data_IF_286033288451
#
_entry.id   IF_286033288451
#
_cell.length_a   1.000
_cell.length_b   1.000
_cell.length_c   1.000
_cell.angle_alpha   90.00
_cell.angle_beta   90.00
_cell.angle_gamma   90.00
#
_symmetry.space_group_name_H-M   'P 1'
#
loop_
_entity.id
_entity.type
_entity.pdbx_description
1 polymer ?
#
# COMPACT_ATOMS: atom_id res chain seq x y z
N UNK A 1 20.71 -4.93 4.72
CA UNK A 1 20.11 -4.26 4.60
C UNK A 1 18.50 -3.43 5.46
N UNK A 2 17.90 -4.85 5.12
CA UNK A 2 16.61 -4.53 5.88
C UNK A 2 16.86 -4.54 7.58
N UNK A 3 17.12 -5.63 7.76
CA UNK A 3 18.13 -5.84 9.30
C UNK A 3 18.54 -4.49 9.96
N UNK A 4 18.97 -4.18 9.46
CA UNK A 4 19.80 -2.92 9.78
C UNK A 4 19.01 -1.40 9.88
N UNK A 5 17.90 -1.26 8.61
CA UNK A 5 17.05 -0.67 8.61
C UNK A 5 16.05 -0.68 9.94
N UNK A 6 15.14 -1.60 9.97
CA UNK A 6 14.67 -2.15 11.27
C UNK A 6 15.26 -1.68 12.70
N UNK A 7 16.33 -1.93 12.66
CA UNK A 7 17.13 -1.35 13.82
C UNK A 7 17.40 -0.20 14.36
N UNK A 8 17.80 0.88 12.73
CA UNK A 8 18.36 1.93 12.84
C UNK A 8 16.65 2.99 12.83
N UNK A 9 15.50 2.64 12.52
CA UNK A 9 14.46 3.45 12.13
C UNK A 9 13.20 2.67 13.50
N UNK A 10 13.75 1.66 13.75
CA UNK A 10 12.65 1.31 15.10
C UNK A 10 11.05 0.47 14.88
N UNK A 11 11.60 -0.47 13.59
CA UNK A 11 10.50 -1.02 13.38
C UNK A 11 10.69 -2.40 13.29
N UNK A 12 9.91 -3.82 13.07
CA UNK A 12 9.98 -4.62 12.70
C UNK A 12 9.26 -5.35 11.44
N UNK A 13 9.54 -6.12 10.57
CA UNK A 13 8.64 -6.26 9.29
C UNK A 13 7.96 -7.54 10.28
N UNK A 14 6.94 -8.05 10.04
CA UNK A 14 6.34 -9.02 10.52
C UNK A 14 5.83 -10.41 9.44
N UNK A 15 5.59 -9.56 7.88
CA UNK A 15 5.33 -10.18 6.48
C UNK A 15 5.53 -9.47 5.81
N UNK A 16 5.49 -10.01 5.12
CA UNK A 16 5.61 -9.79 3.22
C UNK A 16 4.62 -10.59 2.40
N UNK A 17 3.50 -10.06 1.92
CA UNK A 17 2.40 -11.32 1.24
C UNK A 17 2.38 -10.61 -0.38
N UNK A 18 2.84 -11.51 -1.04
CA UNK A 18 2.40 -10.81 -2.78
C UNK A 18 1.11 -11.24 -3.19
N UNK A 19 0.09 -10.70 -3.91
CA UNK A 19 -1.39 -10.86 -4.43
C UNK A 19 -0.97 -10.25 -5.84
N UNK A 20 -1.26 -11.69 -6.56
CA UNK A 20 -1.14 -11.17 -7.76
C UNK A 20 -2.53 -10.74 -8.77
N UNK A 21 -3.54 -11.76 -7.81
CA UNK A 21 -4.94 -11.68 -8.55
C UNK A 21 -5.98 -11.31 -7.91
N UNK A 22 -7.50 -11.02 -8.32
CA UNK A 22 -8.51 -10.98 -7.40
C UNK A 22 -8.61 -11.88 -6.73
N UNK A 23 -8.46 -13.41 -7.03
CA UNK A 23 -9.01 -14.69 -6.86
C UNK A 23 -8.02 -15.47 -5.81
N UNK A 24 -6.78 -14.70 -5.27
CA UNK A 24 -5.73 -14.61 -4.08
C UNK A 24 -6.28 -14.49 -2.72
N UNK A 25 -7.64 -13.31 -3.39
CA UNK A 25 -7.97 -12.52 -1.62
C UNK A 25 -8.18 -13.49 -0.37
N UNK A 26 -8.77 -14.31 -0.70
CA UNK A 26 -8.63 -15.68 0.97
C UNK A 26 -7.60 -15.75 1.02
N UNK A 27 -6.61 -16.51 -0.23
CA UNK A 27 -5.20 -17.31 0.75
C UNK A 27 -4.85 -15.30 1.85
N UNK A 28 -4.53 -14.32 1.01
CA UNK A 28 -4.47 -13.16 1.58
C UNK A 28 -4.71 -13.23 2.53
N UNK A 29 -6.04 -13.41 2.94
CA UNK A 29 -6.85 -12.96 4.26
C UNK A 29 -6.20 -14.09 5.30
N UNK A 30 -6.00 -15.23 4.86
CA UNK A 30 -5.44 -16.29 5.76
C UNK A 30 -4.05 -15.81 5.95
N UNK A 31 -3.41 -15.69 5.79
CA UNK A 31 -1.81 -14.80 5.57
C UNK A 31 -1.79 -13.87 6.96
N UNK A 32 -2.71 -12.88 6.47
CA UNK A 32 -2.69 -11.20 7.16
C UNK A 32 -2.98 -11.80 8.55
N UNK A 33 -3.92 -13.00 8.72
CA UNK A 33 -4.54 -13.72 10.45
C UNK A 33 -3.14 -14.00 10.92
N UNK A 34 -2.31 -14.64 9.77
CA UNK A 34 -0.69 -15.17 11.04
C UNK A 34 0.06 -14.21 11.33
N UNK A 35 -0.05 -12.77 10.46
CA UNK A 35 0.60 -11.49 11.19
C UNK A 35 0.77 -10.68 12.13
N UNK A 36 1.41 -10.42 13.16
CA UNK A 36 1.21 -9.82 14.21
C UNK A 36 2.27 -8.43 13.85
N UNK A 37 1.05 -7.40 13.64
CA UNK A 37 1.56 -6.09 13.32
C UNK A 37 0.94 -5.14 13.39
N UNK A 38 1.32 -3.79 13.50
CA UNK A 38 0.41 -2.17 14.07
C UNK A 38 0.26 -1.68 12.54
N UNK A 39 0.68 -1.80 11.20
CA UNK A 39 0.36 -1.49 10.57
C UNK A 39 0.74 -1.99 9.43
N UNK A 40 -0.59 -2.29 8.01
CA UNK A 40 -0.26 -2.49 7.13
C UNK A 40 0.00 -2.12 5.88
N UNK A 41 1.35 -1.50 5.31
CA UNK A 41 1.29 -1.29 3.72
C UNK A 41 0.93 -2.03 2.54
N UNK A 42 -0.04 -1.31 1.58
CA UNK A 42 -0.41 -2.06 0.51
C UNK A 42 -0.43 -1.32 -0.71
N UNK A 43 0.01 -2.47 -1.09
CA UNK A 43 0.33 -1.76 -3.08
C UNK A 43 -0.20 -2.70 -4.07
N UNK A 44 -1.57 -3.21 -3.91
CA UNK A 44 -2.56 -4.02 -4.45
C UNK A 44 -2.82 -3.65 -5.10
N UNK A 45 -2.92 -2.78 -5.80
CA UNK A 45 -3.98 -1.90 -6.77
C UNK A 45 -5.60 -2.35 -6.45
N UNK A 46 -6.36 -2.76 -7.22
CA UNK A 46 -8.04 -2.50 -7.08
C UNK A 46 -8.29 -3.66 -5.60
N UNK A 47 -7.25 -4.39 -5.49
CA UNK A 47 -7.72 -5.75 -3.91
C UNK A 47 -7.22 -4.58 -2.76
N UNK A 48 -6.00 -3.38 -2.98
CA UNK A 48 -6.15 -2.84 -1.49
C UNK A 48 -7.71 -1.98 -1.16
N UNK A 49 -8.45 -1.78 -2.32
CA UNK A 49 -10.00 -1.51 -2.01
C UNK A 49 -10.81 -2.63 -1.37
N UNK A 50 -10.59 -3.97 -1.22
CA UNK A 50 -10.73 -5.02 0.00
C UNK A 50 -10.23 -5.48 0.74
N UNK A 51 -8.80 -5.33 1.21
CA UNK A 51 -7.96 -5.44 1.83
C UNK A 51 -8.12 -4.53 3.09
N UNK A 52 -8.03 -3.04 2.49
CA UNK A 52 -8.18 -2.17 4.00
C UNK A 52 -9.00 -2.26 4.69
N UNK A 53 -10.54 -2.27 3.80
CA UNK A 53 -11.55 -2.01 5.34
C UNK A 53 -11.51 -3.70 5.76
N UNK A 54 -11.02 -4.15 5.03
CA UNK A 54 -11.32 -5.75 6.20
C UNK A 54 -9.98 -5.37 6.95
N UNK A 55 -8.93 -5.67 6.82
CA UNK A 55 -8.03 -5.20 7.92
C UNK A 55 -8.55 -4.00 9.21
N UNK A 56 -8.66 -3.19 8.78
CA UNK A 56 -9.63 -2.28 9.63
C UNK A 56 -10.78 -2.94 10.56
N UNK A 57 -11.64 -3.48 9.83
CA UNK A 57 -12.61 -3.85 10.91
C UNK A 57 -12.42 -5.26 11.46
N UNK A 58 -11.62 -6.13 10.99
CA UNK A 58 -11.05 -7.33 11.59
C UNK A 58 -10.57 -7.51 12.88
N UNK A 59 -9.14 -6.29 12.49
CA UNK A 59 -8.05 -6.25 13.73
C UNK A 59 -8.07 -5.23 14.12
N UNK A 60 -9.15 -4.31 14.00
CA UNK A 60 -8.68 -2.77 13.90
C UNK A 60 -7.70 -2.13 13.89
N UNK A 61 -6.79 -2.55 13.22
CA UNK A 61 -5.68 -1.91 12.80
C UNK A 61 -5.36 -0.96 12.02
N UNK A 62 -4.05 -0.56 11.53
CA UNK A 62 -4.25 0.69 10.21
C UNK A 62 -3.73 -0.30 9.14
N UNK A 63 -4.50 0.00 7.88
CA UNK A 63 -4.17 -0.33 6.66
C UNK A 63 -3.81 1.37 5.86
N UNK A 64 -2.83 1.01 4.91
CA UNK A 64 -2.23 2.04 4.22
C UNK A 64 -2.09 2.00 3.04
N UNK A 65 -2.74 2.13 1.69
CA UNK A 65 -3.00 1.94 0.58
C UNK A 65 -1.76 3.23 0.12
N UNK A 66 -0.35 2.40 -0.66
CA UNK A 66 0.35 3.47 -0.91
C UNK A 66 0.48 3.26 -2.57
N UNK A 67 -0.10 2.50 -2.97
CA UNK A 67 -0.39 1.98 -4.65
C UNK A 67 0.76 2.45 -5.04
N UNK A 68 0.73 2.80 -6.20
CA UNK A 68 2.08 3.20 -6.95
C UNK A 68 2.60 4.74 -6.08
N UNK A 69 2.16 5.35 -5.28
CA UNK A 69 2.71 6.50 -4.49
C UNK A 69 3.60 6.36 -3.75
N UNK A 70 3.98 5.09 -3.48
CA UNK A 70 5.68 4.78 -2.90
C UNK A 70 6.97 5.41 -3.69
N UNK A 71 6.81 5.31 -5.50
CA UNK A 71 7.93 6.54 -6.02
C UNK A 71 7.69 7.70 -5.48
N UNK A 72 6.22 8.36 -5.72
CA UNK A 72 6.23 9.90 -5.20
C UNK A 72 6.94 10.44 -3.74
N UNK A 73 6.74 9.06 -2.80
CA UNK A 73 7.31 9.60 -1.47
C UNK A 73 8.56 9.43 -1.45
N UNK A 74 9.02 8.75 -2.56
CA UNK A 74 10.78 8.68 -2.19
C UNK A 74 11.70 9.71 -3.29
N UNK A 75 10.92 10.00 -4.46
CA UNK A 75 11.52 11.32 -5.54
C UNK A 75 10.95 12.42 -4.62
N UNK A 76 10.20 12.65 -4.01
CA UNK A 76 8.96 14.00 -4.00
C UNK A 76 8.43 14.50 -5.04
N UNK A 77 8.42 14.00 -6.34
CA UNK A 77 7.72 14.10 -7.36
C UNK A 77 6.56 13.25 -7.26
N UNK A 78 5.32 14.00 -7.55
CA UNK A 78 4.28 13.21 -8.24
C UNK A 78 4.37 12.93 -9.44
N UNK A 79 4.02 11.42 -8.94
CA UNK A 79 3.95 10.50 -10.59
C UNK A 79 1.95 10.84 -10.53
N UNK A 80 1.63 11.33 -12.34
CA UNK A 80 0.88 11.76 -12.93
C UNK A 80 0.75 10.63 -14.37
N UNK A 81 0.11 9.81 -14.25
CA UNK A 81 -0.91 9.00 -15.19
C UNK A 81 -1.45 9.65 -16.39
N UNK A 82 -0.89 9.07 -17.67
CA UNK A 82 -1.14 9.37 -18.72
C UNK A 82 -3.08 9.71 -18.70
N UNK A 83 -3.96 8.73 -18.31
CA UNK A 83 -5.25 9.06 -17.65
C UNK A 83 -5.53 10.68 -16.97
N UNK A 84 -4.60 10.73 -15.92
CA UNK A 84 -4.81 11.88 -14.99
C UNK A 84 -4.56 12.84 -15.66
N UNK A 85 -3.49 12.74 -16.42
CA UNK A 85 -3.04 14.47 -17.30
C UNK A 85 -3.94 14.22 -18.34
N UNK A 86 -4.23 13.51 -19.46
CA UNK A 86 -5.24 13.90 -20.91
C UNK A 86 -6.39 13.93 -20.34
N UNK A 87 -7.04 13.57 -19.71
CA UNK A 87 -9.05 13.30 -19.18
C UNK A 87 -8.56 14.46 -17.84
N UNK A 88 -8.11 14.12 -16.82
CA UNK A 88 -8.35 14.89 -15.56
C UNK A 88 -7.93 16.12 -15.72
N UNK A 89 -6.58 16.58 -16.63
CA UNK A 89 -5.79 17.86 -16.31
C UNK A 89 -5.49 18.06 -15.53
N UNK A 90 -4.95 17.18 -14.89
CA UNK A 90 -3.90 17.65 -13.93
C UNK A 90 -3.16 18.56 -14.25
N UNK A 91 -2.20 18.60 -14.67
CA UNK A 91 -1.29 19.53 -15.12
C UNK A 91 -1.44 20.63 -15.57
N UNK A 92 -2.71 21.40 -15.37
CA UNK A 92 -3.13 22.65 -15.52
C UNK A 92 -3.12 23.05 -13.92
N UNK A 93 -3.83 21.82 -12.86
CA UNK A 93 -4.49 22.38 -11.81
C UNK A 93 -3.47 22.36 -10.70
N UNK A 94 -1.97 21.68 -11.27
CA UNK A 94 -0.59 21.60 -10.53
C UNK A 94 -0.06 23.27 -10.67
N UNK A 95 -0.27 23.51 -11.97
CA UNK A 95 0.14 24.89 -12.64
C UNK A 95 -0.39 26.12 -12.14
N UNK A 96 -1.69 26.21 -10.63
CA UNK A 96 -2.28 27.23 -10.52
C UNK A 96 -1.74 27.44 -8.93
#
# INVERSE_FOLDING_TARGET
MEEELQKRLGFTITGTILIDQFEDIPRVKEEIAGCDFDLCLLAAGTNALILAPYIAQTYGKVAFDLGQGMASIVTGEIEIDIWMKKIIGMDKLMNM
#
